data_IF_822419561818
#
_entry.id   IF_822419561818
#
_cell.length_a   1.000
_cell.length_b   1.000
_cell.length_c   1.000
_cell.angle_alpha   90.00
_cell.angle_beta   90.00
_cell.angle_gamma   90.00
#
_symmetry.space_group_name_H-M   'P 1'
#
loop_
_entity.id
_entity.type
_entity.pdbx_description
1 polymer ?
#
# COMPACT_ATOMS: atom_id res chain seq x y z
N UNK A 1 52.53 -21.34 -29.55
CA UNK A 1 51.23 -20.64 -29.11
C UNK A 1 50.55 -21.17 -27.81
N UNK A 2 50.14 -20.60 -26.71
CA UNK A 2 49.67 -21.19 -25.94
C UNK A 2 47.74 -21.44 -25.97
N UNK A 3 47.51 -22.20 -26.31
CA UNK A 3 45.87 -22.27 -26.37
C UNK A 3 44.98 -21.84 -24.75
N UNK A 4 45.01 -20.92 -24.72
CA UNK A 4 44.57 -20.66 -23.37
C UNK A 4 42.93 -21.52 -23.25
N UNK A 5 42.95 -22.25 -22.22
CA UNK A 5 41.68 -23.37 -22.57
C UNK A 5 40.49 -22.13 -22.17
N UNK A 6 39.75 -21.87 -23.28
CA UNK A 6 38.73 -20.80 -23.40
C UNK A 6 37.60 -21.60 -22.26
N UNK A 7 37.09 -23.05 -22.12
CA UNK A 7 36.37 -23.39 -21.66
C UNK A 7 36.78 -23.67 -19.50
N UNK A 8 37.91 -23.09 -19.13
CA UNK A 8 38.11 -22.69 -17.83
C UNK A 8 37.58 -21.39 -17.69
N UNK A 9 37.72 -20.11 -18.74
CA UNK A 9 36.70 -19.34 -18.73
C UNK A 9 35.17 -18.93 -18.50
N UNK A 10 34.78 -19.95 -19.11
CA UNK A 10 33.01 -20.50 -19.35
C UNK A 10 32.66 -20.55 -18.11
N UNK A 11 33.18 -21.39 -17.41
CA UNK A 11 33.52 -22.40 -16.18
C UNK A 11 33.12 -21.63 -14.65
N UNK A 12 33.99 -20.46 -14.79
CA UNK A 12 34.03 -19.26 -13.58
C UNK A 12 33.23 -18.47 -13.67
N UNK A 13 32.26 -18.37 -14.92
CA UNK A 13 31.09 -17.11 -15.01
C UNK A 13 29.75 -17.71 -15.04
N UNK A 14 29.40 -19.47 -15.05
CA UNK A 14 28.59 -19.76 -15.06
C UNK A 14 28.44 -19.94 -13.24
N UNK A 15 29.08 -20.40 -12.54
CA UNK A 15 28.87 -20.04 -11.06
C UNK A 15 28.50 -18.77 -10.18
N UNK A 16 28.54 -17.63 -10.47
CA UNK A 16 28.28 -16.73 -10.37
C UNK A 16 26.53 -16.32 -10.62
N UNK A 17 25.95 -17.28 -11.95
CA UNK A 17 24.06 -17.00 -12.45
C UNK A 17 23.69 -17.93 -10.89
N UNK A 18 24.10 -18.49 -10.13
CA UNK A 18 23.12 -19.49 -8.78
C UNK A 18 23.14 -19.19 -7.52
N UNK A 19 24.34 -17.85 -7.30
CA UNK A 19 23.98 -17.35 -5.92
C UNK A 19 23.31 -16.35 -5.29
N UNK A 20 22.33 -16.01 -6.50
CA UNK A 20 21.05 -15.30 -6.24
C UNK A 20 19.86 -15.62 -6.58
N UNK A 21 19.44 -16.64 -5.98
CA UNK A 21 18.25 -17.86 -6.09
C UNK A 21 18.15 -18.62 -4.75
N UNK A 22 19.16 -18.30 -3.55
CA UNK A 22 18.80 -18.29 -2.35
C UNK A 22 18.44 -17.42 -1.26
N UNK A 23 17.55 -17.09 -1.41
CA UNK A 23 16.51 -16.44 -1.16
C UNK A 23 15.00 -16.35 -1.05
N UNK A 24 15.03 -17.39 -1.51
CA UNK A 24 13.26 -17.86 -1.97
C UNK A 24 12.76 -18.25 -0.06
N UNK A 25 12.81 -17.34 0.52
CA UNK A 25 11.87 -17.10 1.36
C UNK A 25 10.45 -16.50 0.52
N UNK A 26 9.63 -16.88 0.36
CA UNK A 26 8.72 -17.05 0.56
C UNK A 26 8.17 -16.70 1.89
N UNK A 27 8.36 -15.36 2.39
CA UNK A 27 7.86 -14.38 3.41
C UNK A 27 6.22 -14.51 3.00
N UNK A 28 5.66 -15.61 3.41
CA UNK A 28 4.70 -14.99 3.49
C UNK A 28 4.29 -14.17 4.28
N UNK A 29 3.78 -12.75 3.97
CA UNK A 29 3.87 -11.72 4.51
C UNK A 29 3.08 -12.04 5.64
N UNK A 30 2.90 -12.13 6.71
CA UNK A 30 1.83 -12.48 7.96
C UNK A 30 1.01 -11.29 8.15
N UNK A 31 0.45 -11.09 6.83
CA UNK A 31 -0.38 -9.47 6.55
C UNK A 31 -1.36 -9.68 8.02
N UNK A 32 -1.59 -10.44 8.89
CA UNK A 32 -2.47 -10.64 9.49
C UNK A 32 -1.78 -9.69 10.96
N UNK A 33 -0.98 -9.04 10.82
CA UNK A 33 -0.93 -8.05 11.92
C UNK A 33 0.46 -6.76 11.30
N UNK A 34 0.75 -6.54 10.40
CA UNK A 34 1.15 -5.45 10.09
C UNK A 34 1.02 -3.89 10.30
N UNK A 35 1.43 -3.16 11.36
CA UNK A 35 1.01 -1.45 11.57
C UNK A 35 1.23 -0.68 10.12
N UNK A 36 -0.18 -0.37 9.74
CA UNK A 36 -0.31 0.42 8.68
C UNK A 36 -0.01 2.02 9.49
N UNK A 37 0.81 2.88 8.70
CA UNK A 37 1.24 4.05 9.03
C UNK A 37 0.24 5.00 7.60
N UNK A 38 -0.81 5.78 8.51
CA UNK A 38 -1.57 6.65 7.75
C UNK A 38 -1.07 7.75 8.27
N UNK A 39 -0.82 8.61 7.09
CA UNK A 39 0.06 10.45 7.33
C UNK A 39 -1.61 11.54 7.00
N UNK A 40 -1.44 12.87 7.52
CA UNK A 40 -2.63 13.52 6.68
C UNK A 40 -1.60 14.28 6.27
N UNK A 41 -2.93 14.43 4.88
CA UNK A 41 -2.15 14.58 3.34
C UNK A 41 -1.33 14.13 2.59
N UNK A 42 -1.58 12.58 3.03
CA UNK A 42 -0.82 11.65 2.49
C UNK A 42 -2.34 11.50 1.24
N UNK A 43 -1.69 10.72 -0.25
CA UNK A 43 -2.47 9.80 -0.98
C UNK A 43 -3.02 8.60 -0.19
N UNK A 44 -4.06 7.95 -0.34
CA UNK A 44 -4.62 6.91 0.05
C UNK A 44 -5.48 6.10 -1.14
N UNK A 45 -4.99 5.02 -1.73
CA UNK A 45 -5.92 4.09 -2.46
C UNK A 45 -7.05 3.84 -1.23
N UNK A 46 -8.39 3.72 -2.75
CA UNK A 46 -9.59 2.87 -1.94
C UNK A 46 -9.34 1.34 -1.69
N UNK A 47 -8.16 0.69 -1.85
CA UNK A 47 -8.30 -0.50 -1.12
C UNK A 47 -7.28 -0.37 0.01
N UNK A 48 -6.13 0.30 0.33
CA UNK A 48 -5.18 0.98 1.72
C UNK A 48 -6.42 1.04 2.79
N UNK A 49 -7.30 2.27 2.13
CA UNK A 49 -8.60 2.88 3.17
C UNK A 49 -9.43 1.59 3.76
N UNK A 50 -9.71 0.59 2.73
CA UNK A 50 -10.77 -0.71 3.21
C UNK A 50 -9.93 -1.58 4.32
N UNK A 51 -8.63 -0.84 4.19
CA UNK A 51 -7.87 -2.12 4.92
C UNK A 51 -8.22 -1.71 6.47
N UNK A 52 -8.21 0.17 6.65
CA UNK A 52 -7.95 0.61 8.04
C UNK A 52 -9.48 1.28 8.33
N UNK A 53 -10.15 1.28 7.26
CA UNK A 53 -11.70 2.03 7.61
C UNK A 53 -12.79 1.08 6.86
N UNK A 54 -14.09 1.45 7.60
CA UNK A 54 -15.48 0.58 7.32
C UNK A 54 -16.00 1.29 5.87
N UNK A 55 -16.03 1.02 4.93
CA UNK A 55 -16.10 1.92 3.35
C UNK A 55 -17.48 2.11 4.30
N UNK A 56 -18.28 1.61 4.20
CA UNK A 56 -20.30 1.55 4.34
C UNK A 56 -20.44 2.52 4.55
N UNK A 57 -19.54 2.86 6.37
CA UNK A 57 -19.81 4.74 6.76
C UNK A 57 -19.99 5.31 6.65
N UNK A 58 -19.78 5.74 4.88
CA UNK A 58 -18.88 6.76 4.21
C UNK A 58 -20.01 8.13 4.66
N UNK A 59 -20.28 9.04 4.66
CA UNK A 59 -20.82 10.45 5.20
C UNK A 59 -20.13 11.43 5.10
N UNK A 60 -20.83 12.36 3.74
CA UNK A 60 -20.44 13.73 4.01
C UNK A 60 -19.93 14.26 5.55
N UNK A 61 -19.65 16.14 5.14
CA UNK A 61 -19.87 16.81 6.55
C UNK A 61 -20.96 16.51 7.30
N UNK A 62 -22.15 16.80 6.90
CA UNK A 62 -23.03 16.99 7.08
C UNK A 62 -24.06 15.18 8.05
N UNK A 63 -23.32 14.28 7.44
CA UNK A 63 -23.78 13.09 7.81
C UNK A 63 -24.44 12.41 6.47
N UNK A 64 -24.14 12.98 5.36
CA UNK A 64 -25.47 12.22 4.22
C UNK A 64 -24.62 11.06 3.97
N UNK A 65 -25.01 9.86 3.52
CA UNK A 65 -24.45 8.74 3.01
C UNK A 65 -23.68 9.10 1.75
N UNK A 66 -22.72 8.49 1.22
CA UNK A 66 -21.88 9.20 0.02
C UNK A 66 -21.29 7.83 -0.57
N UNK A 67 -21.39 8.26 -1.60
CA UNK A 67 -20.37 6.63 -2.61
C UNK A 67 -19.12 7.10 -3.01
N UNK A 68 -18.00 6.03 -2.60
CA UNK A 68 -16.72 6.11 -2.91
C UNK A 68 -16.19 6.44 -4.24
N UNK A 69 -15.93 7.23 -4.97
CA UNK A 69 -15.97 6.88 -6.71
C UNK A 69 -14.68 6.77 -7.17
N UNK A 70 -13.68 7.56 -6.22
CA UNK A 70 -12.16 7.83 -7.11
C UNK A 70 -11.28 6.78 -5.84
N UNK A 71 -10.62 6.49 -7.14
CA UNK A 71 -9.61 5.60 -6.91
C UNK A 71 -8.44 6.17 -5.79
N UNK A 72 -8.70 7.20 -5.42
CA UNK A 72 -7.39 7.21 -4.64
C UNK A 72 -8.05 8.59 -3.86
N UNK A 73 -8.25 9.02 -2.54
CA UNK A 73 -7.98 9.95 -1.62
C UNK A 73 -7.07 10.98 -0.99
N UNK A 74 -6.84 11.77 -0.65
CA UNK A 74 -6.23 12.34 0.47
C UNK A 74 -6.33 12.59 1.83
N UNK A 75 -6.01 12.11 2.25
CA UNK A 75 -6.27 12.19 4.07
C UNK A 75 -6.32 13.46 4.90
N UNK A 76 -7.34 13.99 4.95
CA UNK A 76 -7.72 14.77 5.72
C UNK A 76 -7.16 14.95 7.30
N UNK A 77 -8.09 14.11 8.48
CA UNK A 77 -7.80 14.00 9.61
C UNK A 77 -8.21 12.76 10.13
N UNK A 78 -8.01 12.90 11.47
CA UNK A 78 -7.94 11.59 12.34
C UNK A 78 -8.88 11.74 13.69
N UNK A 79 -9.35 10.92 14.23
CA UNK A 79 -9.89 10.30 14.91
C UNK A 79 -9.56 9.63 15.84
N UNK A 80 -10.24 9.43 17.80
CA UNK A 80 -9.96 7.85 17.87
C UNK A 80 -10.27 6.35 17.39
N UNK A 81 -11.85 7.07 16.39
CA UNK A 81 -12.49 6.28 15.52
C UNK A 81 -13.16 6.86 14.52
N UNK A 82 -12.23 7.92 13.95
CA UNK A 82 -12.28 8.20 12.69
C UNK A 82 -11.64 8.55 11.57
N UNK A 83 -11.78 8.52 10.40
CA UNK A 83 -11.15 9.07 9.06
C UNK A 83 -11.21 10.02 8.49
N UNK A 84 -10.98 10.93 8.11
CA UNK A 84 -11.75 12.12 7.06
C UNK A 84 -10.40 11.90 5.96
N UNK A 85 -11.56 11.79 4.45
CA UNK A 85 -10.50 11.98 3.49
C UNK A 85 -11.31 12.87 2.59
N UNK A 86 -10.13 13.40 1.47
CA UNK A 86 -10.72 14.08 0.17
C UNK A 86 -10.86 13.81 -0.55
N UNK A 87 -11.85 14.19 -1.57
CA UNK A 87 -11.63 13.09 -2.95
C UNK A 87 -10.41 14.36 -3.78
N UNK A 88 -9.55 13.60 -4.58
CA UNK A 88 -8.44 14.59 -5.31
C UNK A 88 -9.26 15.55 -6.23
N UNK A 89 -10.96 15.34 -6.48
CA UNK A 89 -11.56 16.48 -7.99
C UNK A 89 -11.80 17.03 -6.64
N UNK A 90 -11.78 17.23 -5.58
CA UNK A 90 -12.92 18.15 -4.43
C UNK A 90 -12.03 19.41 -3.54
N UNK A 91 -12.68 20.05 -3.83
CA UNK A 91 -13.06 21.49 -2.68
C UNK A 91 -12.96 20.83 -0.82
N UNK A 92 -12.39 22.04 -0.35
CA UNK A 92 -12.62 21.49 1.37
C UNK A 92 -13.75 21.04 1.37
N UNK A 93 -14.84 21.23 1.05
CA UNK A 93 -16.18 21.03 0.97
C UNK A 93 -16.51 19.61 1.19
N UNK A 94 -15.87 19.02 0.79
CA UNK A 94 -16.12 17.47 -0.36
C UNK A 94 -15.37 16.49 0.92
N UNK A 95 -14.87 17.21 2.04
CA UNK A 95 -14.90 16.12 3.30
C UNK A 95 -15.30 14.63 3.15
N UNK A 96 -14.63 13.19 3.19
CA UNK A 96 -16.03 12.44 3.68
C UNK A 96 -15.34 11.78 5.17
N UNK A 97 -16.39 11.46 5.73
CA UNK A 97 -15.89 11.16 7.20
C UNK A 97 -15.96 9.10 7.03
N UNK A 98 -15.04 8.69 7.35
CA UNK A 98 -15.45 6.67 7.50
C UNK A 98 -14.97 6.66 8.82
N UNK A 99 -15.89 5.28 9.43
CA UNK A 99 -15.64 5.04 10.94
C UNK A 99 -14.18 3.97 10.43
N UNK A 100 -13.12 4.29 11.65
CA UNK A 100 -11.70 3.37 11.82
C UNK A 100 -12.34 1.67 12.00
N UNK A 101 -11.71 1.04 11.42
CA UNK A 101 -12.02 -0.51 12.20
C UNK A 101 -11.34 -0.79 13.61
N UNK A 102 -12.65 -1.41 14.32
CA UNK A 102 -11.50 -1.96 15.27
C UNK A 102 -10.42 -2.30 15.28
N UNK A 103 -9.15 -2.16 16.04
CA UNK A 103 -8.24 -2.92 16.24
C UNK A 103 -8.07 -4.31 16.88
#
# INVERSE_FOLDING_TARGET
MKKINFLLYLLTMLAISFVTLGHGTTEATDTTNQTKHLYRGSSISLEELAQVADLSSARDQKGNPVTLEEESYQVGSFTKGTVTIIPKSGKADDVITLDLKPN
#
